data_IF_459323700727
#
_entry.id   IF_459323700727
#
_cell.length_a   1.000
_cell.length_b   1.000
_cell.length_c   1.000
_cell.angle_alpha   90.00
_cell.angle_beta   90.00
_cell.angle_gamma   90.00
#
_symmetry.space_group_name_H-M   'P 1'
#
loop_
_entity.id
_entity.type
_entity.pdbx_description
1 polymer ?
#
# COMPACT_ATOMS: atom_id res chain seq x y z
N UNK A 1 -20.90 -21.50 -6.62
CA UNK A 1 -19.32 -20.78 -6.73
C UNK A 1 -18.38 -20.52 -5.74
N UNK A 2 -18.83 -19.96 -4.79
CA UNK A 2 -18.21 -19.45 -3.73
C UNK A 2 -17.52 -20.59 -2.82
N UNK A 3 -17.99 -21.53 -2.73
CA UNK A 3 -17.98 -23.14 -2.37
C UNK A 3 -16.52 -23.25 -2.92
N UNK A 4 -16.26 -24.04 -3.99
CA UNK A 4 -15.38 -24.25 -5.08
C UNK A 4 -13.67 -23.46 -4.85
N UNK A 5 -14.19 -22.07 -4.44
CA UNK A 5 -12.58 -21.24 -3.85
C UNK A 5 -12.67 -21.64 -2.44
N UNK A 6 -13.67 -21.91 -1.35
CA UNK A 6 -13.30 -22.41 -0.37
C UNK A 6 -12.57 -23.78 -0.32
N UNK A 7 -13.10 -24.69 -0.87
CA UNK A 7 -12.27 -25.74 -1.30
C UNK A 7 -10.64 -25.76 -1.75
N UNK A 8 -10.71 -25.31 -2.80
CA UNK A 8 -9.25 -24.68 -3.54
C UNK A 8 -8.73 -24.16 -2.21
N UNK A 9 -9.04 -23.31 -1.73
CA UNK A 9 -7.81 -22.25 -1.00
C UNK A 9 -7.84 -23.41 0.33
N UNK A 10 -8.53 -24.70 0.56
CA UNK A 10 -8.03 -25.65 1.54
C UNK A 10 -7.31 -26.81 1.24
N UNK A 11 -7.18 -26.73 -0.16
CA UNK A 11 -6.52 -27.90 -0.87
C UNK A 11 -5.27 -27.40 -0.59
N UNK A 12 -4.62 -25.81 -1.07
CA UNK A 12 -3.16 -25.25 -1.14
C UNK A 12 -2.92 -24.54 0.26
N UNK A 13 -3.88 -24.93 1.52
CA UNK A 13 -3.61 -24.26 2.65
C UNK A 13 -3.43 -22.26 2.04
N UNK A 14 -4.26 -22.07 1.41
CA UNK A 14 -4.58 -20.37 1.16
C UNK A 14 -2.69 -20.02 0.39
N UNK A 15 -2.00 -21.12 -0.04
CA UNK A 15 -0.96 -20.69 -0.54
C UNK A 15 -1.19 -19.49 -1.98
N UNK A 16 -2.20 -20.01 -2.75
CA UNK A 16 -2.20 -19.13 -3.73
C UNK A 16 -2.76 -17.51 -3.46
N UNK A 17 -3.34 -17.56 -2.44
CA UNK A 17 -3.56 -15.97 -2.06
C UNK A 17 -2.67 -14.99 -1.08
N UNK A 18 -1.95 -16.10 -0.24
CA UNK A 18 -0.75 -15.51 0.91
C UNK A 18 0.42 -15.45 -0.14
N UNK A 19 0.63 -16.00 -1.36
CA UNK A 19 2.50 -15.91 -2.12
C UNK A 19 2.24 -14.73 -3.11
N UNK A 20 0.65 -14.37 -3.38
CA UNK A 20 0.24 -13.07 -4.12
C UNK A 20 0.16 -11.67 -3.20
N UNK A 21 0.40 -11.76 -1.89
CA UNK A 21 0.28 -11.00 -1.06
C UNK A 21 1.60 -10.44 -0.42
N UNK A 22 2.53 -11.60 -0.37
CA UNK A 22 4.12 -11.86 -0.01
C UNK A 22 4.75 -10.70 -0.93
N UNK A 23 4.82 -11.53 -1.87
CA UNK A 23 5.03 -10.74 -3.07
C UNK A 23 4.77 -9.48 -3.51
N UNK A 24 3.78 -8.64 -3.03
CA UNK A 24 3.42 -7.37 -3.46
C UNK A 24 4.09 -6.40 -2.07
N UNK A 25 3.84 -7.21 -0.92
CA UNK A 25 3.90 -7.14 0.69
C UNK A 25 5.97 -6.34 0.07
N UNK A 26 6.40 -7.49 0.05
CA UNK A 26 8.00 -7.32 0.09
C UNK A 26 8.26 -5.97 -1.08
N UNK A 27 7.39 -6.40 -2.19
CA UNK A 27 8.08 -5.48 -3.35
C UNK A 27 7.67 -3.73 -2.59
N UNK A 28 6.60 -3.65 -2.12
CA UNK A 28 6.10 -2.43 -1.61
C UNK A 28 7.37 -2.06 -0.75
N UNK A 29 7.30 -2.71 0.39
CA UNK A 29 8.20 -2.58 1.41
C UNK A 29 9.98 -2.09 0.76
N UNK A 30 10.28 -3.02 -0.03
CA UNK A 30 11.71 -3.00 -0.71
C UNK A 30 12.00 -1.30 -1.20
N UNK A 31 10.74 -1.27 -2.14
CA UNK A 31 10.98 0.17 -3.48
C UNK A 31 10.59 1.70 -2.71
N UNK A 32 9.84 1.80 -1.26
CA UNK A 32 9.00 2.74 -0.75
C UNK A 32 10.10 2.98 0.42
N UNK A 33 9.86 2.32 0.81
CA UNK A 33 11.00 2.59 2.62
C UNK A 33 11.92 3.41 2.39
N UNK A 34 11.89 4.57 3.00
CA UNK A 34 13.26 5.69 2.56
C UNK A 34 12.38 7.12 3.39
N UNK A 35 13.26 8.08 2.57
CA UNK A 35 12.67 9.56 2.92
C UNK A 35 11.48 9.49 3.22
N UNK A 36 10.28 9.71 2.61
CA UNK A 36 9.42 10.03 2.69
C UNK A 36 8.00 9.14 3.46
N UNK A 37 8.09 7.85 2.96
CA UNK A 37 7.35 6.77 2.96
C UNK A 37 8.20 5.93 4.46
N UNK A 38 7.77 5.51 5.77
CA UNK A 38 7.80 4.05 6.53
C UNK A 38 6.94 3.04 6.46
N UNK A 39 6.82 1.77 5.68
CA UNK A 39 6.12 0.79 6.24
C UNK A 39 5.93 0.31 7.41
N UNK A 40 4.78 0.29 7.71
CA UNK A 40 4.36 0.02 9.00
C UNK A 40 3.97 -1.48 9.02
N UNK A 41 4.67 -2.40 10.16
CA UNK A 41 4.58 -3.58 9.75
C UNK A 41 3.25 -4.02 10.75
N UNK A 42 2.55 -4.83 10.50
CA UNK A 42 1.18 -5.35 10.46
C UNK A 42 1.29 -6.46 11.28
N UNK A 43 0.50 -6.35 12.60
CA UNK A 43 1.06 -7.87 13.28
C UNK A 43 0.03 -9.43 12.74
N UNK A 44 -0.97 -8.86 11.64
CA UNK A 44 -1.14 -10.15 11.45
C UNK A 44 -0.73 -9.79 9.42
N UNK A 45 -0.47 -10.58 8.26
CA UNK A 45 0.03 -10.00 7.02
C UNK A 45 -1.94 -10.13 5.97
N UNK A 46 -2.34 -8.93 6.03
CA UNK A 46 -3.34 -8.93 5.46
C UNK A 46 -3.66 -8.33 4.24
N UNK A 47 -4.58 -8.32 3.13
CA UNK A 47 -4.52 -7.43 1.85
C UNK A 47 -4.26 -6.52 1.70
N UNK A 48 -3.34 -5.76 2.64
CA UNK A 48 -3.37 -3.67 2.37
C UNK A 48 -1.77 -3.83 3.39
N UNK A 49 -1.32 -2.67 2.50
CA UNK A 49 0.04 -1.88 3.22
C UNK A 49 -0.41 -0.35 3.97
N UNK A 50 0.15 -0.77 4.97
CA UNK A 50 0.21 0.93 5.26
C UNK A 50 1.56 1.83 5.40
N UNK A 51 1.49 2.47 4.95
CA UNK A 51 2.77 3.32 4.91
C UNK A 51 2.86 4.78 6.01
N UNK A 52 3.56 5.01 6.90
CA UNK A 52 3.29 6.30 7.56
C UNK A 52 4.50 7.62 6.80
N UNK A 53 3.96 8.81 6.77
CA UNK A 53 4.63 9.76 5.72
C UNK A 53 5.49 10.33 7.34
N UNK A 54 6.89 10.54 6.26
CA UNK A 54 7.52 11.31 7.23
C UNK A 54 7.87 12.64 7.82
N UNK A 55 7.88 13.47 6.57
CA UNK A 55 8.12 15.15 6.68
C UNK A 55 6.66 15.46 6.79
N UNK A 56 6.86 16.47 8.25
CA UNK A 56 6.21 17.19 8.62
C UNK A 56 5.15 17.92 7.76
N UNK A 57 6.10 18.68 7.00
CA UNK A 57 5.37 19.77 5.91
C UNK A 57 3.99 19.19 5.06
N UNK A 58 4.29 17.65 4.85
CA UNK A 58 3.49 16.86 3.94
C UNK A 58 2.33 16.44 4.75
N UNK A 59 0.81 16.44 4.11
CA UNK A 59 -0.20 15.33 4.83
C UNK A 59 -0.37 14.19 3.37
N UNK A 60 -1.74 13.16 3.91
CA UNK A 60 -1.67 12.37 3.13
C UNK A 60 -2.76 12.81 2.12
N UNK A 61 -3.64 13.86 1.78
CA UNK A 61 -4.11 14.21 1.21
C UNK A 61 -3.31 15.12 -0.51
N UNK A 62 -2.47 15.67 0.31
CA UNK A 62 -1.20 16.11 -0.56
C UNK A 62 -0.42 15.07 -1.30
N UNK A 63 0.30 14.31 -0.51
CA UNK A 63 1.02 12.81 -0.96
C UNK A 63 -0.16 12.59 -2.02
N UNK A 64 -1.54 12.26 -1.55
CA UNK A 64 -2.46 11.34 -2.91
C UNK A 64 -2.35 12.38 -3.71
N UNK A 65 -2.57 13.43 -3.89
CA UNK A 65 -2.80 14.49 -5.32
C UNK A 65 -1.76 14.68 -5.91
N UNK A 66 -0.34 14.63 -5.49
CA UNK A 66 0.64 14.44 -6.21
C UNK A 66 1.10 12.88 -6.76
N UNK A 67 0.70 11.83 -6.23
CA UNK A 67 1.06 10.51 -7.22
C UNK A 67 -0.02 10.46 -7.71
N UNK A 68 -1.29 11.17 -7.79
CA UNK A 68 -2.59 11.33 -8.75
C UNK A 68 -1.76 11.55 -10.10
N UNK A 69 -0.81 12.60 -10.13
CA UNK A 69 -0.38 13.28 -11.47
C UNK A 69 0.39 12.05 -12.13
N UNK A 70 0.95 11.22 -11.63
CA UNK A 70 1.63 10.08 -12.09
C UNK A 70 0.88 8.75 -11.93
N UNK A 71 -0.46 9.02 -12.64
CA UNK A 71 -1.58 8.01 -12.38
C UNK A 71 -1.56 7.17 -11.90
N UNK A 72 -1.40 7.04 -10.10
CA UNK A 72 -1.31 6.25 -9.18
C UNK A 72 -2.72 6.93 -8.32
N UNK A 73 -3.15 6.03 -7.55
CA UNK A 73 -4.65 5.83 -6.92
C UNK A 73 -3.87 5.42 -5.44
N UNK A 74 -3.90 6.22 -4.37
CA UNK A 74 -3.89 5.33 -3.09
C UNK A 74 -4.70 6.30 -1.76
N UNK A 75 -5.26 5.39 -1.14
CA UNK A 75 -5.96 5.76 -0.10
C UNK A 75 -5.44 6.44 1.17
N UNK A 76 -5.60 8.16 1.56
CA UNK A 76 -5.18 8.70 2.84
C UNK A 76 -5.69 8.02 4.22
N UNK A 77 -4.64 8.35 4.92
CA UNK A 77 -5.19 7.49 6.40
C UNK A 77 -6.18 8.27 6.79
N UNK A 78 -7.05 9.44 6.65
CA UNK A 78 -8.20 10.11 6.66
C UNK A 78 -9.75 9.45 7.21
N UNK A 79 -9.68 8.69 6.35
CA UNK A 79 -10.96 7.80 6.33
C UNK A 79 -11.02 6.30 7.00
N UNK A 80 -9.66 6.31 7.46
CA UNK A 80 -9.52 5.18 8.85
C UNK A 80 -9.57 5.56 10.14
N UNK A 81 -9.13 6.97 10.48
CA UNK A 81 -9.08 7.86 11.62
C UNK A 81 -10.53 8.53 11.83
N UNK A 82 -11.41 7.67 11.61
CA UNK A 82 -12.83 8.10 11.51
C UNK A 82 -13.50 8.98 12.64
N UNK A 83 -13.06 9.04 13.64
CA UNK A 83 -13.46 9.79 14.79
C UNK A 83 -12.18 10.92 14.81
N UNK A 84 -11.16 10.88 13.97
CA UNK A 84 -9.95 12.07 14.60
C UNK A 84 -9.58 12.14 13.18
N UNK A 85 -9.82 12.51 12.13
CA UNK A 85 -9.48 12.01 10.47
C UNK A 85 -7.56 13.14 10.95
N UNK A 86 -7.39 13.94 11.01
CA UNK A 86 -6.44 14.92 11.34
C UNK A 86 -5.33 13.30 11.77
N UNK A 87 -5.47 12.82 12.30
CA UNK A 87 -4.37 11.74 12.90
C UNK A 87 -4.03 11.07 11.86
N UNK A 88 -4.80 10.33 11.27
CA UNK A 88 -4.84 9.79 9.42
C UNK A 88 -4.16 10.63 8.82
N UNK A 89 -4.28 11.96 8.33
CA UNK A 89 -3.47 12.54 7.36
C UNK A 89 -1.75 12.01 7.53
N UNK A 90 -1.13 11.38 8.13
CA UNK A 90 0.05 11.14 8.27
C UNK A 90 0.72 9.57 7.56
N UNK A 91 -0.73 9.06 6.91
CA UNK A 91 -0.87 7.69 6.57
C UNK A 91 -1.02 7.44 5.20
N UNK A 92 -0.73 6.31 4.53
CA UNK A 92 -1.60 5.96 3.25
C UNK A 92 -1.54 4.13 3.18
N UNK A 93 -2.78 4.25 2.41
CA UNK A 93 -2.76 2.74 2.54
C UNK A 93 -2.70 2.21 0.42
N UNK A 94 -2.12 0.70 0.81
CA UNK A 94 -1.84 0.63 -0.32
C UNK A 94 -2.64 -0.62 -0.29
N UNK A 95 -3.10 -1.43 -1.66
CA UNK A 95 -3.90 -2.03 -2.10
C UNK A 95 -3.19 -3.76 -2.38
N UNK A 96 -2.57 -4.90 -2.17
CA UNK A 96 -2.07 -5.77 -2.19
C UNK A 96 -2.51 -6.87 -3.09
N UNK A 97 -3.64 -7.03 -3.05
CA UNK A 97 -4.91 -7.65 -3.77
C UNK A 97 -5.08 -7.49 -4.97
N UNK A 98 -3.58 -7.68 -6.40
CA UNK A 98 -3.26 -6.99 -7.08
C UNK A 98 -2.21 -8.22 -7.79
N UNK A 99 -2.57 -8.09 -9.35
CA UNK A 99 -1.69 -8.81 -9.54
C UNK A 99 0.18 -8.63 -9.78
N UNK A 100 0.84 -9.54 -9.95
CA UNK A 100 2.27 -9.06 -9.24
C UNK A 100 2.71 -7.78 -10.29
N UNK A 101 2.77 -8.59 -11.63
CA UNK A 101 3.38 -7.75 -12.46
C UNK A 101 2.61 -5.84 -12.54
N UNK A 102 1.19 -6.14 -12.36
CA UNK A 102 0.69 -4.73 -12.64
C UNK A 102 0.92 -3.65 -11.55
N UNK A 103 1.25 -4.69 -10.34
CA UNK A 103 1.41 -4.28 -8.94
C UNK A 103 3.14 -3.25 -8.76
N UNK A 104 3.76 -4.25 -9.63
CA UNK A 104 5.19 -3.91 -9.53
C UNK A 104 5.46 -2.62 -10.19
N UNK A 105 4.57 -2.80 -11.57
CA UNK A 105 4.88 -1.59 -12.41
C UNK A 105 4.06 -0.09 -11.80
N UNK A 106 3.31 -0.35 -10.68
CA UNK A 106 2.86 1.19 -9.92
C UNK A 106 3.54 1.43 -9.14
N UNK A 107 4.03 0.42 -8.53
CA UNK A 107 5.27 0.92 -7.36
C UNK A 107 6.45 1.74 -7.68
N UNK A 108 6.78 0.31 -8.62
CA UNK A 108 8.04 1.77 -9.56
C UNK A 108 7.83 3.07 -9.85
N UNK A 109 6.55 3.25 -10.35
CA UNK A 109 5.42 5.02 -10.37
C UNK A 109 6.27 5.66 -9.57
N UNK A 110 5.52 4.85 -8.11
CA UNK A 110 5.12 5.58 -7.15
C UNK A 110 7.01 6.06 -6.55
N UNK A 111 7.66 4.93 -6.54
CA UNK A 111 9.10 5.22 -6.18
C UNK A 111 9.67 6.13 -7.27
N UNK A 112 10.12 6.21 -8.13
CA UNK A 112 10.24 7.09 -9.12
C UNK A 112 9.09 8.83 -8.90
N UNK A 113 8.31 8.90 -8.09
CA UNK A 113 7.60 9.79 -7.94
C UNK A 113 7.67 10.52 -6.77
N UNK A 114 8.39 9.86 -5.82
CA UNK A 114 9.10 10.03 -4.80
C UNK A 114 10.59 10.38 -4.74
N UNK A 115 11.18 10.06 -5.31
CA UNK A 115 12.38 9.98 -6.19
C UNK A 115 12.50 12.02 -5.97
N UNK A 116 11.12 12.74 -7.00
CA UNK A 116 11.58 13.91 -7.52
C UNK A 116 10.33 14.40 -6.45
N UNK A 117 9.55 14.27 -5.30
CA UNK A 117 9.15 14.66 -4.71
C UNK A 117 9.53 15.69 -3.98
N UNK A 118 9.82 17.30 -4.05
CA UNK A 118 10.71 17.74 -3.23
C UNK A 118 10.08 18.17 -1.86
N UNK A 119 10.57 17.97 -0.82
CA UNK A 119 9.92 17.95 0.80
C UNK A 119 11.22 18.69 1.36
#
# INVERSE_FOLDING_TARGET
MVTRYIEDSNDDDFNSVRSVLDVNRRMARASLEGRVLKYVEPMIDTSVAWFEILPTGINADELQAYLLQWDVYVLPGKYFYWSQPEKGQRYIRLALARKPEEFAAAVQVIARALENFHV
#
